data_IF_710204669535
#
_entry.id   IF_710204669535
#
_cell.length_a   1.000
_cell.length_b   1.000
_cell.length_c   1.000
_cell.angle_alpha   90.00
_cell.angle_beta   90.00
_cell.angle_gamma   90.00
#
_symmetry.space_group_name_H-M   'P 1'
#
loop_
_entity.id
_entity.type
_entity.pdbx_description
1 polymer ?
#
# COMPACT_ATOMS: atom_id res chain seq x y z
N UNK A 1 -12.62 3.00 9.65
CA UNK A 1 -12.80 2.61 10.06
C UNK A 1 -13.73 1.12 9.70
N UNK A 2 -12.69 0.31 10.27
CA UNK A 2 -13.87 -1.27 9.98
C UNK A 2 -14.66 -1.69 11.11
N UNK A 3 -15.32 -2.20 11.73
CA UNK A 3 -16.16 -3.18 12.81
C UNK A 3 -16.82 -4.45 11.99
N UNK A 4 -16.89 -5.79 12.91
CA UNK A 4 -17.30 -6.35 12.72
C UNK A 4 -18.69 -7.08 13.93
N UNK A 5 -19.90 -6.63 13.86
CA UNK A 5 -20.85 -7.07 14.80
C UNK A 5 -20.90 -8.66 15.07
N UNK A 6 -22.08 -8.63 16.53
CA UNK A 6 -22.59 -10.25 16.93
C UNK A 6 -23.40 -11.34 15.78
N UNK A 7 -23.60 -10.37 14.50
CA UNK A 7 -24.36 -11.16 13.87
C UNK A 7 -23.31 -11.45 12.69
N UNK A 8 -21.80 -11.06 12.65
CA UNK A 8 -21.06 -11.12 11.97
C UNK A 8 -20.82 -10.13 10.55
N UNK A 9 -21.57 -9.23 10.90
CA UNK A 9 -21.54 -8.14 9.47
C UNK A 9 -20.39 -7.23 9.22
N UNK A 10 -19.85 -7.19 8.27
CA UNK A 10 -18.74 -6.53 8.48
C UNK A 10 -19.20 -4.93 7.73
N UNK A 11 -18.58 -4.16 9.02
CA UNK A 11 -18.90 -2.67 8.13
C UNK A 11 -18.08 -1.86 8.23
N UNK A 12 -17.71 -1.26 6.54
CA UNK A 12 -16.55 -0.39 6.60
C UNK A 12 -17.53 1.02 6.40
N UNK A 13 -16.62 1.88 6.88
CA UNK A 13 -16.67 3.59 7.29
C UNK A 13 -15.35 4.00 6.87
N UNK A 14 -15.64 4.81 5.50
CA UNK A 14 -14.46 5.46 5.19
C UNK A 14 -15.22 7.15 5.69
N UNK A 15 -14.29 8.02 6.30
CA UNK A 15 -14.65 9.20 6.77
C UNK A 15 -13.37 10.37 5.98
N UNK A 16 -13.70 10.83 5.28
CA UNK A 16 -12.92 12.20 4.55
C UNK A 16 -13.36 13.25 5.58
N UNK A 17 -12.61 14.29 5.57
CA UNK A 17 -12.76 15.53 6.07
C UNK A 17 -14.28 16.25 5.47
N UNK A 18 -14.82 16.38 4.43
CA UNK A 18 -16.08 16.69 3.68
C UNK A 18 -17.21 15.50 3.49
N UNK A 19 -16.48 14.04 3.76
CA UNK A 19 -17.20 13.15 2.85
C UNK A 19 -17.25 11.78 3.51
N UNK A 20 -18.60 11.12 3.68
CA UNK A 20 -18.26 9.77 4.67
C UNK A 20 -19.05 9.09 3.79
N UNK A 21 -18.18 7.99 3.78
CA UNK A 21 -19.18 6.69 2.70
C UNK A 21 -18.77 5.31 3.79
N UNK A 22 -20.20 4.85 4.12
CA UNK A 22 -20.38 3.76 4.60
C UNK A 22 -20.61 2.49 3.81
N UNK A 23 -20.19 1.08 3.82
CA UNK A 23 -20.66 0.08 3.10
C UNK A 23 -20.08 -1.13 4.28
N UNK A 24 -20.98 -1.99 3.81
CA UNK A 24 -22.04 -2.56 5.06
C UNK A 24 -21.55 -4.34 4.09
N UNK A 25 -21.16 -5.62 4.44
CA UNK A 25 -21.05 -6.71 3.90
C UNK A 25 -21.73 -7.62 4.52
N UNK A 26 -22.72 -8.20 4.15
CA UNK A 26 -23.52 -9.61 4.62
C UNK A 26 -22.39 -11.16 5.27
N UNK A 27 -22.63 -11.56 5.94
CA UNK A 27 -22.41 -13.00 6.54
C UNK A 27 -22.98 -13.81 6.23
N UNK A 28 -23.63 -13.94 4.74
CA UNK A 28 -24.38 -15.35 4.27
C UNK A 28 -23.55 -16.52 4.63
N UNK A 29 -24.28 -17.36 5.68
CA UNK A 29 -24.43 -18.88 5.57
C UNK A 29 -23.87 -19.92 4.26
N UNK A 30 -24.23 -19.37 2.96
CA UNK A 30 -23.63 -20.05 1.71
C UNK A 30 -22.87 -19.08 1.21
N UNK A 31 -21.97 -18.44 1.68
CA UNK A 31 -20.53 -17.56 1.13
C UNK A 31 -19.43 -18.88 0.60
N UNK A 32 -19.12 -19.56 1.59
CA UNK A 32 -18.11 -20.10 1.41
C UNK A 32 -18.33 -21.65 2.40
N UNK A 33 -17.85 -22.70 2.24
CA UNK A 33 -18.38 -23.59 2.79
C UNK A 33 -17.49 -23.99 4.16
N UNK A 34 -17.33 -24.87 4.90
CA UNK A 34 -16.58 -25.26 5.94
C UNK A 34 -15.83 -25.77 5.12
N UNK A 35 -15.39 -26.61 3.71
CA UNK A 35 -13.79 -27.33 3.68
C UNK A 35 -13.63 -26.28 2.39
N UNK A 36 -14.01 -25.08 2.29
CA UNK A 36 -13.15 -24.30 1.31
C UNK A 36 -12.61 -23.42 2.46
N UNK A 37 -13.37 -22.92 3.39
CA UNK A 37 -12.75 -22.10 4.64
C UNK A 37 -10.90 -22.93 5.06
N UNK A 38 -11.27 -24.44 5.55
CA UNK A 38 -10.17 -25.30 5.61
C UNK A 38 -9.21 -25.36 4.72
N UNK A 39 -9.52 -25.59 3.21
CA UNK A 39 -8.63 -25.36 2.44
C UNK A 39 -7.74 -23.93 2.18
N UNK A 40 -8.31 -22.71 2.47
CA UNK A 40 -8.20 -21.41 2.24
C UNK A 40 -7.11 -21.47 3.83
N UNK A 41 -6.86 -21.86 4.78
CA UNK A 41 -6.48 -21.80 5.92
C UNK A 41 -5.28 -22.64 5.61
N UNK A 42 -4.92 -23.98 4.99
CA UNK A 42 -4.18 -24.40 4.71
C UNK A 42 -3.36 -24.20 3.35
N UNK A 43 -4.09 -23.62 2.42
CA UNK A 43 -3.33 -22.77 1.26
C UNK A 43 -2.16 -21.76 1.67
N UNK A 44 -3.16 -20.99 2.66
CA UNK A 44 -2.76 -19.82 3.39
C UNK A 44 -1.24 -20.42 4.33
N UNK A 45 -1.19 -21.13 5.60
CA UNK A 45 -0.09 -21.76 5.42
C UNK A 45 1.20 -22.29 4.44
N UNK A 46 0.67 -23.26 3.59
CA UNK A 46 1.88 -23.47 2.67
C UNK A 46 2.62 -22.26 1.79
N UNK A 47 1.64 -21.40 1.26
CA UNK A 47 2.23 -20.05 1.12
C UNK A 47 2.60 -18.96 1.90
N UNK A 48 2.11 -18.96 2.64
CA UNK A 48 3.03 -18.21 3.97
C UNK A 48 4.59 -17.13 3.56
N UNK A 49 5.43 -18.49 3.27
CA UNK A 49 6.95 -17.89 3.15
C UNK A 49 6.78 -17.30 2.02
N UNK A 50 6.36 -17.81 1.00
CA UNK A 50 6.82 -17.60 -0.83
C UNK A 50 5.83 -15.67 -0.76
N UNK A 51 4.39 -15.92 0.28
CA UNK A 51 3.87 -14.59 0.41
C UNK A 51 4.63 -13.16 1.19
N UNK A 52 5.67 -13.82 2.21
CA UNK A 52 6.33 -12.89 2.98
C UNK A 52 7.81 -12.67 2.04
N UNK A 53 7.78 -13.40 1.37
CA UNK A 53 9.07 -12.81 -0.04
C UNK A 53 8.83 -11.80 -0.68
N UNK A 54 7.44 -12.03 -1.57
CA UNK A 54 6.82 -11.22 -2.37
C UNK A 54 6.50 -9.70 -2.00
N UNK A 55 6.02 -9.84 -0.20
CA UNK A 55 5.72 -9.00 0.37
C UNK A 55 6.53 -7.59 0.29
N UNK A 56 7.94 -8.54 1.26
CA UNK A 56 9.35 -7.57 1.45
C UNK A 56 9.98 -7.09 0.08
N UNK A 57 9.44 -8.29 -1.19
CA UNK A 57 10.14 -7.13 -2.63
C UNK A 57 9.07 -6.19 -2.63
N UNK A 58 7.83 -6.32 -2.47
CA UNK A 58 6.87 -5.17 -3.33
C UNK A 58 7.05 -3.77 -1.78
N UNK A 59 7.52 -4.03 -0.55
CA UNK A 59 7.66 -3.07 0.09
C UNK A 59 9.03 -2.30 0.26
N UNK A 60 10.02 -3.19 -0.18
CA UNK A 60 10.97 -2.45 -0.81
C UNK A 60 10.99 -1.51 -1.80
N UNK A 61 10.78 -2.05 -2.90
CA UNK A 61 10.04 -1.22 -4.00
C UNK A 61 9.18 0.06 -3.67
N UNK A 62 8.07 -0.55 -3.20
CA UNK A 62 7.22 1.06 -2.90
C UNK A 62 7.72 2.19 -1.52
N UNK A 63 9.34 1.84 -1.30
CA UNK A 63 9.95 2.54 0.00
C UNK A 63 10.84 3.28 -0.78
N UNK A 64 11.59 2.51 -1.90
CA UNK A 64 12.41 3.48 -2.93
C UNK A 64 11.38 4.39 -3.56
N UNK A 65 10.43 3.83 -4.19
CA UNK A 65 9.69 4.79 -4.88
C UNK A 65 8.89 5.60 -4.14
N UNK A 66 8.67 5.92 -2.58
CA UNK A 66 8.56 6.82 -1.31
C UNK A 66 9.46 7.81 -1.56
N UNK A 67 10.85 7.41 -1.17
CA UNK A 67 12.31 8.00 -1.04
C UNK A 67 11.48 8.49 -2.40
N UNK A 68 12.32 8.35 -3.53
CA UNK A 68 12.24 8.84 -4.74
C UNK A 68 11.54 9.73 -5.13
N UNK A 69 9.93 10.17 -5.05
CA UNK A 69 9.06 10.47 -5.12
C UNK A 69 9.10 12.07 -3.98
N UNK A 70 9.38 11.72 -2.81
CA UNK A 70 10.17 12.66 -2.03
C UNK A 70 11.41 13.51 -2.44
N UNK A 71 12.59 12.68 -3.09
CA UNK A 71 13.31 13.63 -3.50
C UNK A 71 13.13 14.58 -4.53
N UNK A 72 12.24 13.68 -5.59
CA UNK A 72 11.77 14.87 -6.63
C UNK A 72 11.21 15.58 -6.38
N UNK A 73 9.85 15.47 -5.18
CA UNK A 73 9.30 16.77 -4.68
C UNK A 73 10.02 17.88 -4.16
N UNK A 74 10.77 17.83 -3.53
CA UNK A 74 11.94 18.54 -2.88
C UNK A 74 12.93 19.21 -3.63
N UNK A 75 12.80 18.63 -4.58
CA UNK A 75 14.02 19.16 -6.10
C UNK A 75 13.10 20.13 -7.20
N UNK A 76 12.19 20.01 -6.33
CA UNK A 76 11.30 20.69 -7.52
C UNK A 76 10.50 21.94 -6.37
N UNK A 77 10.61 22.23 -5.49
CA UNK A 77 10.51 22.90 -4.48
C UNK A 77 11.73 24.25 -4.79
N UNK A 78 10.99 25.35 -5.29
CA UNK A 78 12.26 26.23 -5.92
C UNK A 78 13.28 26.73 -5.02
N UNK A 79 12.99 26.95 -3.35
CA UNK A 79 13.76 27.39 -2.26
C UNK A 79 15.04 26.39 -2.00
N UNK A 80 14.52 25.29 -1.88
CA UNK A 80 15.77 24.23 -2.06
C UNK A 80 16.48 23.89 -3.17
N UNK A 81 15.78 23.86 -4.41
CA UNK A 81 16.44 23.89 -5.54
C UNK A 81 16.84 24.98 -5.84
N UNK A 82 17.41 26.06 -5.21
CA UNK A 82 17.94 27.14 -5.56
C UNK A 82 19.59 27.26 -4.54
N UNK A 83 19.14 26.69 -3.22
CA UNK A 83 20.43 26.00 -2.22
C UNK A 83 21.45 24.97 -2.93
N UNK A 84 20.78 24.42 -3.69
CA UNK A 84 21.11 23.18 -4.66
C UNK A 84 22.07 23.55 -5.56
N UNK A 85 23.18 23.44 -5.85
CA UNK A 85 24.25 23.69 -6.93
C UNK A 85 23.68 22.97 -8.11
N UNK A 86 23.89 24.18 -9.42
CA UNK A 86 23.01 23.91 -10.72
C UNK A 86 23.90 22.01 -11.03
N UNK A 87 24.74 21.55 -10.47
CA UNK A 87 25.53 20.38 -10.89
C UNK A 87 25.14 19.06 -10.29
N UNK A 88 25.03 19.37 -8.89
CA UNK A 88 24.27 18.82 -8.08
C UNK A 88 22.76 18.31 -8.50
N UNK A 89 22.10 19.30 -8.53
CA UNK A 89 20.79 18.96 -9.23
C UNK A 89 20.56 18.17 -10.33
N UNK A 90 21.32 18.45 -11.26
CA UNK A 90 21.22 17.71 -12.59
C UNK A 90 21.54 15.98 -12.19
N UNK A 91 22.71 16.21 -11.32
CA UNK A 91 23.07 14.32 -10.85
C UNK A 91 22.24 13.83 -10.07
N UNK A 92 21.55 14.24 -9.19
CA UNK A 92 20.21 14.11 -8.51
C UNK A 92 19.04 13.66 -9.60
N UNK A 93 18.16 14.41 -10.21
CA UNK A 93 17.34 13.90 -11.24
C UNK A 93 17.81 12.63 -11.97
N UNK A 94 19.32 12.50 -12.69
CA UNK A 94 19.69 11.25 -12.95
C UNK A 94 19.43 10.56 -12.27
N UNK A 95 20.05 10.24 -11.08
CA UNK A 95 20.24 8.75 -10.15
C UNK A 95 18.68 8.47 -9.45
N UNK A 96 17.85 9.70 -9.63
CA UNK A 96 16.24 9.42 -9.25
C UNK A 96 15.26 8.94 -10.31
N UNK A 97 15.73 9.51 -11.35
CA UNK A 97 14.74 8.77 -12.48
C UNK A 97 15.24 7.68 -13.13
N UNK A 98 16.28 6.82 -13.28
CA UNK A 98 17.18 5.47 -13.75
C UNK A 98 16.39 4.49 -12.69
N UNK A 99 16.57 4.75 -11.74
CA UNK A 99 15.51 3.09 -11.17
C UNK A 99 14.28 2.75 -11.57
N UNK A 100 13.19 3.84 -11.92
CA UNK A 100 11.82 3.87 -12.27
C UNK A 100 11.80 3.34 -13.81
N UNK A 101 12.40 3.22 -14.79
CA UNK A 101 11.96 2.88 -15.52
C UNK A 101 12.23 1.11 -15.94
#
# INVERSE_FOLDING_TARGET
MFNIDEDGLFNLTVKDKSSEARMTITNDNNRLSQKEIDKMVVDAMIYRNEDMEKKKKADAKSGLETYAYTIRNTTRNADIGFKLMSSKRKAMKVVVLDPLK
#
